data_IF_126603443984
#
_entry.id   IF_126603443984
#
_cell.length_a   1.000
_cell.length_b   1.000
_cell.length_c   1.000
_cell.angle_alpha   90.00
_cell.angle_beta   90.00
_cell.angle_gamma   90.00
#
_symmetry.space_group_name_H-M   'P 1'
#
loop_
_entity.id
_entity.type
_entity.pdbx_description
1 polymer ?
#
# COMPACT_ATOMS: atom_id res chain seq x y z
N UNK A 1 -8.25 10.89 0.92
CA UNK A 1 -8.06 10.02 0.51
C UNK A 1 -6.76 9.67 1.28
N UNK A 2 -6.25 9.94 0.73
CA UNK A 2 -5.43 9.84 1.88
C UNK A 2 -5.11 9.59 2.37
N UNK A 3 -5.64 10.07 3.18
CA UNK A 3 -5.66 10.11 3.88
C UNK A 3 -5.52 9.36 4.89
N UNK A 4 -5.67 7.94 4.57
CA UNK A 4 -5.66 7.07 5.60
C UNK A 4 -4.59 7.55 5.52
N UNK A 5 -3.68 7.50 4.87
CA UNK A 5 -2.25 7.25 4.91
C UNK A 5 -1.83 7.92 6.43
N UNK A 6 -1.84 8.83 6.35
CA UNK A 6 -1.60 9.72 7.12
C UNK A 6 -1.76 8.89 8.15
N UNK A 7 -2.27 8.86 8.40
CA UNK A 7 -2.78 8.25 9.55
C UNK A 7 -1.08 7.50 9.82
N UNK A 8 -1.02 6.99 9.15
CA UNK A 8 0.02 6.43 9.83
C UNK A 8 0.85 6.42 10.08
N UNK A 9 0.76 7.40 9.56
CA UNK A 9 2.43 7.67 9.89
C UNK A 9 2.33 8.76 11.21
N UNK A 10 1.75 8.42 11.78
CA UNK A 10 2.31 9.35 12.20
C UNK A 10 2.48 9.12 12.88
N UNK A 11 2.07 8.72 13.62
CA UNK A 11 2.39 8.32 14.43
C UNK A 11 3.36 8.22 14.77
N UNK A 12 3.71 8.34 14.32
CA UNK A 12 4.55 8.25 14.63
C UNK A 12 5.15 8.57 15.23
N UNK A 13 5.20 9.23 14.95
CA UNK A 13 5.73 10.26 14.81
C UNK A 13 6.08 10.29 16.63
N UNK A 14 5.96 9.69 16.88
CA UNK A 14 6.62 9.81 18.02
C UNK A 14 7.56 9.10 18.26
N UNK A 15 7.99 8.56 18.15
CA UNK A 15 8.75 8.14 18.19
C UNK A 15 9.63 8.63 18.95
N UNK A 16 9.60 9.24 18.92
CA UNK A 16 10.59 9.45 19.45
C UNK A 16 11.52 8.79 20.15
N UNK A 17 11.00 8.74 20.61
CA UNK A 17 11.67 7.77 21.63
C UNK A 17 12.18 6.92 21.15
N UNK A 18 12.16 6.59 20.41
CA UNK A 18 13.34 4.94 20.31
C UNK A 18 14.41 5.15 19.78
N UNK A 19 14.81 4.86 20.41
CA UNK A 19 16.20 4.98 20.24
C UNK A 19 16.15 4.24 19.38
N UNK A 20 16.14 3.52 19.28
CA UNK A 20 16.67 2.65 18.37
C UNK A 20 16.80 2.86 16.89
N UNK A 21 17.66 2.49 16.71
CA UNK A 21 17.65 2.40 15.52
C UNK A 21 17.13 1.54 14.63
N UNK A 22 16.12 0.79 14.70
CA UNK A 22 15.33 -0.07 13.94
C UNK A 22 15.33 1.29 12.93
N UNK A 23 15.29 -0.30 11.93
CA UNK A 23 15.54 0.78 10.30
C UNK A 23 13.29 0.59 10.22
N UNK A 24 13.28 2.20 10.15
CA UNK A 24 11.78 1.95 9.70
C UNK A 24 11.43 1.95 7.56
N UNK A 25 10.84 0.88 7.84
CA UNK A 25 10.15 1.45 6.05
C UNK A 25 10.17 2.91 5.22
N UNK A 26 10.49 2.89 4.27
CA UNK A 26 10.19 4.13 3.37
C UNK A 26 8.74 4.62 3.49
N UNK A 27 8.39 5.57 3.72
CA UNK A 27 7.19 6.39 3.79
C UNK A 27 6.77 6.54 2.26
N UNK A 28 5.20 6.98 2.25
CA UNK A 28 4.40 6.75 1.36
C UNK A 28 3.09 6.83 1.31
N UNK A 29 2.20 6.27 0.30
CA UNK A 29 1.45 6.49 0.43
C UNK A 29 0.26 5.65 -1.20
N UNK A 30 -0.91 5.54 -0.95
CA UNK A 30 -1.41 4.87 -2.12
C UNK A 30 -2.92 5.19 -2.34
N UNK A 31 -3.56 5.35 -3.68
CA UNK A 31 -4.33 5.82 -3.93
C UNK A 31 -4.70 4.76 -4.85
N UNK A 32 -6.05 4.39 -4.49
CA UNK A 32 -7.07 3.51 -5.69
C UNK A 32 -8.42 4.08 -6.52
N UNK A 33 -8.59 4.39 -7.55
CA UNK A 33 -9.52 4.62 -8.05
C UNK A 33 -10.45 3.62 -9.15
N UNK A 34 -11.37 3.79 -9.47
CA UNK A 34 -12.50 3.56 -10.42
C UNK A 34 -11.75 3.04 -11.82
N UNK A 35 -11.51 2.20 -12.67
CA UNK A 35 -11.24 2.44 -14.06
C UNK A 35 -12.54 2.56 -14.33
N UNK A 36 -12.50 3.93 -15.22
CA UNK A 36 -13.98 4.24 -15.68
C UNK A 36 -14.47 3.39 -17.17
N UNK A 37 -13.04 3.03 -17.70
CA UNK A 37 -13.40 1.81 -18.33
C UNK A 37 -13.94 0.28 -18.19
N UNK A 38 -14.06 0.18 -17.29
CA UNK A 38 -13.95 -1.07 -16.46
C UNK A 38 -14.57 -0.91 -15.41
N UNK A 39 -15.77 -0.20 -15.10
CA UNK A 39 -15.87 -0.15 -13.40
C UNK A 39 -16.07 -1.19 -12.56
N UNK A 40 -15.65 -2.44 -12.67
CA UNK A 40 -15.66 -3.46 -11.59
C UNK A 40 -14.05 -3.33 -11.46
N UNK A 41 -13.23 -2.54 -12.03
CA UNK A 41 -12.09 -2.95 -11.61
C UNK A 41 -11.39 -1.80 -10.54
N UNK A 42 -10.23 -1.74 -10.49
CA UNK A 42 -9.28 -1.01 -9.34
C UNK A 42 -8.55 -0.17 -10.38
N UNK A 43 -7.71 0.62 -9.79
CA UNK A 43 -6.21 0.98 -10.22
C UNK A 43 -5.53 1.83 -9.28
N UNK A 44 -4.38 1.12 -8.56
CA UNK A 44 -3.87 1.42 -7.44
C UNK A 44 -2.64 1.88 -7.62
N UNK A 45 -2.42 3.12 -7.41
CA UNK A 45 -1.25 3.71 -7.31
C UNK A 45 -0.33 3.57 -6.01
N UNK A 46 1.16 3.65 -5.92
CA UNK A 46 1.77 3.77 -4.91
C UNK A 46 2.82 4.85 -5.33
N UNK A 47 2.95 5.91 -4.32
CA UNK A 47 3.47 7.49 -4.23
C UNK A 47 4.33 7.36 -3.02
N UNK A 48 5.76 7.90 -3.27
CA UNK A 48 6.65 7.75 -2.58
C UNK A 48 6.47 9.56 -1.37
N UNK A 49 6.94 9.43 -0.40
CA UNK A 49 6.65 10.64 0.39
C UNK A 49 6.51 11.90 -0.11
N UNK A 50 6.99 11.75 -0.86
CA UNK A 50 7.08 13.42 -2.34
C UNK A 50 6.10 13.18 -2.91
N UNK A 51 5.56 12.52 -2.79
CA UNK A 51 4.66 12.31 -3.77
C UNK A 51 4.75 11.87 -5.31
N UNK A 52 6.06 10.87 -5.70
CA UNK A 52 6.35 10.92 -6.62
C UNK A 52 5.60 9.41 -7.20
N UNK A 53 4.91 9.16 -8.26
CA UNK A 53 4.27 7.57 -8.77
C UNK A 53 5.57 7.14 -8.81
N UNK A 54 5.57 6.10 -7.78
CA UNK A 54 6.26 4.86 -8.60
C UNK A 54 5.88 3.29 -9.13
N UNK A 55 4.45 3.16 -8.73
CA UNK A 55 3.96 2.20 -9.04
C UNK A 55 2.66 2.04 -9.50
N UNK A 56 2.06 1.77 -10.26
CA UNK A 56 0.77 1.51 -10.89
C UNK A 56 0.50 0.38 -11.33
N UNK A 57 -0.84 -0.23 -10.43
CA UNK A 57 -1.36 -1.68 -10.89
C UNK A 57 -3.11 -1.66 -11.20
N UNK A 58 -3.36 -2.10 -12.09
CA UNK A 58 -4.78 -2.33 -12.19
C UNK A 58 -5.48 -3.56 -12.35
N UNK A 59 -6.77 -3.77 -11.32
CA UNK A 59 -7.16 -4.70 -11.02
C UNK A 59 -8.29 -5.11 -11.80
N UNK A 60 -8.25 -5.60 -12.80
CA UNK A 60 -9.47 -5.89 -14.11
C UNK A 60 -10.73 -6.21 -13.48
N UNK A 61 -10.77 -7.21 -12.56
CA UNK A 61 -12.34 -7.52 -12.20
C UNK A 61 -12.02 -7.51 -10.61
N UNK A 62 -11.50 -6.84 -9.77
CA UNK A 62 -11.63 -6.49 -8.60
C UNK A 62 -12.15 -5.06 -8.49
N UNK A 63 -12.95 -4.87 -7.59
CA UNK A 63 -13.06 -3.37 -7.25
C UNK A 63 -13.21 -3.25 -5.66
N UNK A 64 -11.65 -2.55 -5.14
CA UNK A 64 -11.29 -2.86 -3.95
C UNK A 64 -12.42 -1.73 -3.30
N UNK A 65 -12.67 -2.24 -1.89
CA UNK A 65 -13.12 -1.04 -0.75
C UNK A 65 -12.46 -0.62 -0.10
N UNK A 66 -12.07 0.53 0.09
CA UNK A 66 -11.07 0.93 0.94
C UNK A 66 -11.36 0.99 1.99
N UNK A 67 -12.69 1.17 2.51
CA UNK A 67 -13.07 1.64 3.98
C UNK A 67 -12.90 -0.25 4.70
N UNK A 68 -12.97 -1.15 3.64
CA UNK A 68 -12.74 -2.17 4.63
C UNK A 68 -11.00 -2.30 5.43
N UNK A 69 -10.90 -2.71 6.89
CA UNK A 69 -10.01 -3.12 6.72
C UNK A 69 -8.84 -4.14 6.23
N UNK A 70 -9.48 -5.04 6.27
CA UNK A 70 -8.58 -5.93 5.17
C UNK A 70 -8.17 -5.61 3.83
N UNK A 71 -8.99 -4.72 3.46
CA UNK A 71 -8.13 -3.82 2.13
C UNK A 71 -6.93 -2.62 2.21
N UNK A 72 -7.13 -2.23 3.78
CA UNK A 72 -6.48 -1.19 3.88
C UNK A 72 -4.65 -1.74 4.16
N UNK A 73 -5.27 -3.04 4.94
CA UNK A 73 -3.80 -3.57 5.75
C UNK A 73 -3.25 -4.49 4.10
N UNK A 74 -4.15 -4.98 3.54
CA UNK A 74 -3.54 -5.21 2.10
C UNK A 74 -2.42 -4.57 1.55
N UNK A 75 -3.42 -3.17 1.26
CA UNK A 75 -2.47 -2.11 0.66
C UNK A 75 -0.85 -1.88 1.45
N UNK A 76 -1.39 -1.79 2.15
CA UNK A 76 -0.41 -1.51 3.16
C UNK A 76 0.93 -2.24 2.84
N UNK A 77 0.77 -3.21 2.93
CA UNK A 77 1.81 -4.05 3.03
C UNK A 77 2.31 -4.21 1.30
N UNK A 78 1.15 -4.08 0.29
CA UNK A 78 1.70 -3.41 -0.49
C UNK A 78 3.09 -2.72 -1.04
N UNK A 79 2.17 -1.51 -0.06
CA UNK A 79 2.84 -0.33 -0.49
C UNK A 79 4.41 -0.25 -0.11
N UNK A 80 4.58 -1.02 1.50
CA UNK A 80 5.78 -1.30 2.02
C UNK A 80 6.71 -2.42 0.89
N UNK A 81 6.37 -3.19 0.47
CA UNK A 81 7.22 -3.75 -0.16
C UNK A 81 7.52 -3.16 -1.86
N UNK A 82 6.34 -2.17 -2.24
CA UNK A 82 6.94 -1.83 -3.27
C UNK A 82 8.14 -0.85 -2.74
N UNK A 83 8.06 0.15 -2.09
CA UNK A 83 8.37 1.16 -1.96
C UNK A 83 10.33 0.65 -1.37
N UNK A 84 10.26 -0.30 -0.87
CA UNK A 84 11.83 -1.35 -0.54
C UNK A 84 12.39 -1.55 -1.74
N UNK A 85 10.91 -1.81 -2.85
CA UNK A 85 11.94 -2.45 -3.96
C UNK A 85 12.24 -1.09 -4.39
N UNK A 86 11.64 0.01 -4.65
CA UNK A 86 12.14 0.97 -5.53
C UNK A 86 12.91 2.05 -5.00
N UNK A 87 13.41 1.78 -3.66
CA UNK A 87 14.80 2.15 -2.97
C UNK A 87 15.55 1.47 -3.25
N UNK A 88 16.04 0.24 -3.90
CA UNK A 88 16.55 -0.58 -4.27
C UNK A 88 16.96 -0.26 -5.53
N UNK A 89 15.98 -0.40 -6.64
CA UNK A 89 16.00 -0.64 -8.01
C UNK A 89 16.06 1.02 -8.51
N UNK A 90 15.04 2.04 -7.62
CA UNK A 90 14.87 3.25 -8.40
C UNK A 90 14.33 3.55 -9.31
N UNK A 91 13.64 2.82 -9.81
CA UNK A 91 12.74 2.52 -11.34
C UNK A 91 11.51 2.12 -10.95
N UNK A 92 10.32 2.46 -11.62
CA UNK A 92 9.34 2.89 -11.66
C UNK A 92 8.09 1.38 -12.28
N UNK A 93 7.13 1.26 -11.64
CA UNK A 93 7.21 -0.07 -12.37
C UNK A 93 5.39 0.42 -12.80
N UNK A 94 4.96 -0.05 -14.06
CA UNK A 94 3.61 0.32 -14.37
C UNK A 94 3.07 -0.95 -14.77
N UNK A 95 2.85 -1.68 -14.81
CA UNK A 95 1.82 -3.43 -15.10
C UNK A 95 2.24 -3.72 -14.01
N UNK A 96 2.44 -3.64 -12.29
CA UNK A 96 2.79 -4.47 -11.96
C UNK A 96 1.29 -5.57 -11.17
N UNK A 97 1.56 -6.62 -10.32
CA UNK A 97 1.15 -7.16 -10.10
C UNK A 97 1.14 -7.75 -8.62
N UNK A 98 1.65 -6.57 -7.55
CA UNK A 98 2.08 -6.89 -6.25
C UNK A 98 0.72 -7.20 -5.03
N UNK A 99 -0.18 -5.99 -5.26
CA UNK A 99 -1.52 -6.21 -4.95
C UNK A 99 -2.30 -7.66 -5.09
N UNK A 100 -2.19 -7.68 -6.66
CA UNK A 100 -3.14 -8.98 -6.94
C UNK A 100 -1.87 -10.87 -6.33
N UNK A 101 -0.69 -10.93 -6.37
CA UNK A 101 -0.37 -11.45 -5.66
C UNK A 101 -0.40 -11.63 -3.81
N UNK A 102 -0.47 -10.54 -3.98
CA UNK A 102 -0.57 -10.84 -2.26
C UNK A 102 -1.74 -11.13 -2.14
N UNK A 103 -2.90 -10.69 -2.49
CA UNK A 103 -4.46 -11.20 -2.00
C UNK A 103 -4.64 -12.64 -2.52
N UNK A 104 -3.86 -13.17 -3.61
CA UNK A 104 -3.75 -14.76 -4.05
C UNK A 104 -3.19 -15.30 -2.97
N UNK A 105 -2.16 -14.57 -2.10
CA UNK A 105 -1.87 -15.80 -1.37
C UNK A 105 -2.45 -15.56 0.14
N UNK A 106 -3.39 -14.74 -0.22
CA UNK A 106 -4.47 -14.53 1.51
C UNK A 106 -3.79 -13.79 2.46
N UNK A 107 -2.89 -12.77 2.07
CA UNK A 107 -2.44 -12.27 3.02
C UNK A 107 -2.77 -11.11 3.82
N UNK A 108 -3.44 -10.27 3.34
CA UNK A 108 -4.62 -9.76 3.89
C UNK A 108 -5.17 -10.61 5.05
N UNK A 109 -5.64 -11.64 4.76
CA UNK A 109 -6.59 -12.45 5.58
C UNK A 109 -5.68 -12.74 6.87
N UNK A 110 -4.60 -13.36 6.59
CA UNK A 110 -3.61 -13.39 7.63
C UNK A 110 -3.17 -12.19 8.61
N UNK A 111 -2.84 -11.13 8.08
CA UNK A 111 -2.34 -9.73 8.50
C UNK A 111 -3.64 -9.52 9.70
N UNK A 112 -4.79 -9.17 8.73
CA UNK A 112 -5.89 -9.03 9.60
C UNK A 112 -6.38 -10.06 10.78
N UNK A 113 -5.91 -11.56 10.88
CA UNK A 113 -6.71 -12.05 11.94
C UNK A 113 -5.55 -12.18 12.71
N UNK A 114 -4.32 -11.36 12.44
CA UNK A 114 -2.97 -11.21 13.29
C UNK A 114 -3.51 -10.18 14.39
N UNK A 115 -3.65 -8.95 13.64
CA UNK A 115 -4.18 -7.62 14.16
C UNK A 115 -5.27 -8.13 15.15
N UNK A 116 -6.38 -8.40 14.70
CA UNK A 116 -7.30 -8.92 15.97
C UNK A 116 -7.26 -9.47 17.19
N UNK A 117 -5.83 -10.22 17.50
CA UNK A 117 -5.64 -10.63 18.33
C UNK A 117 -5.04 -9.63 18.85
#
# INVERSE_FOLDING_TARGET
MLTAIFAANFGLSFIQAQPLQEVLPPKGYWTVETNPKNPIGSIIRFYTEDSKLVYEEYLKKVSLDVERPKTVVLLNAALDEVLISFEISQTSVKNGNVVAELKRRGVDEQLYAGRKN
#
